data_IF_074007681024
#
_entry.id   IF_074007681024
#
_cell.length_a   1.000
_cell.length_b   1.000
_cell.length_c   1.000
_cell.angle_alpha   90.00
_cell.angle_beta   90.00
_cell.angle_gamma   90.00
#
_symmetry.space_group_name_H-M   'P 1'
#
loop_
_entity.id
_entity.type
_entity.pdbx_description
1 polymer ?
#
# COMPACT_ATOMS: atom_id res chain seq x y z
N UNK A 1 9.91 -13.21 -12.50
CA UNK A 1 8.75 -12.83 -12.18
C UNK A 1 8.45 -12.03 -10.71
N UNK A 2 7.72 -11.22 -11.14
CA UNK A 2 7.73 -10.34 -10.13
C UNK A 2 6.79 -10.48 -9.01
N UNK A 3 7.87 -10.25 -7.37
CA UNK A 3 7.01 -10.66 -6.45
C UNK A 3 5.60 -9.72 -5.85
N UNK A 4 4.36 -9.98 -5.32
CA UNK A 4 3.61 -9.17 -5.32
C UNK A 4 2.78 -9.74 -3.66
N UNK A 5 2.77 -8.63 -3.03
CA UNK A 5 2.03 -8.38 -1.43
C UNK A 5 1.03 -7.80 -1.29
N UNK A 6 0.01 -7.90 -0.11
CA UNK A 6 -0.67 -6.93 0.21
C UNK A 6 -0.34 -6.29 1.31
N UNK A 7 -0.25 -4.56 0.90
CA UNK A 7 -0.12 -3.73 2.13
C UNK A 7 -1.02 -4.12 3.60
N UNK A 8 -1.14 -3.69 4.36
CA UNK A 8 -1.96 -3.47 5.76
C UNK A 8 -2.00 -2.04 6.61
N UNK A 9 -1.53 -1.28 5.53
CA UNK A 9 -1.99 0.05 5.71
C UNK A 9 -0.39 0.96 5.27
N UNK A 10 -0.55 2.38 5.11
CA UNK A 10 0.41 3.47 4.99
C UNK A 10 0.52 4.41 5.32
N UNK A 11 1.59 5.64 5.60
CA UNK A 11 1.73 6.49 5.68
C UNK A 11 2.92 7.08 4.79
N UNK A 12 2.20 8.67 5.12
CA UNK A 12 3.14 9.46 3.80
C UNK A 12 3.75 10.46 4.62
N UNK A 13 5.19 10.89 4.68
CA UNK A 13 5.49 12.01 4.93
C UNK A 13 5.05 12.80 5.05
N UNK A 14 5.73 14.14 6.49
CA UNK A 14 4.75 15.25 6.56
C UNK A 14 5.71 16.15 5.20
N UNK A 15 6.38 15.77 4.82
CA UNK A 15 7.13 17.22 3.81
C UNK A 15 5.80 16.34 2.11
N UNK A 16 5.15 15.12 2.61
CA UNK A 16 4.32 14.46 0.97
C UNK A 16 5.12 14.16 -0.01
N UNK A 17 7.07 13.57 0.43
CA UNK A 17 7.58 12.91 -0.42
C UNK A 17 7.76 11.71 -0.61
N UNK A 18 7.71 11.20 0.52
CA UNK A 18 7.88 9.80 0.88
C UNK A 18 6.40 8.84 1.24
N UNK A 19 6.46 7.87 0.78
CA UNK A 19 5.16 7.08 1.30
C UNK A 19 5.83 5.96 1.78
N UNK A 20 5.27 5.60 2.99
CA UNK A 20 5.44 4.11 3.68
C UNK A 20 4.46 2.83 3.75
N UNK A 21 4.38 1.73 3.06
CA UNK A 21 3.74 0.65 3.32
C UNK A 21 3.93 -0.15 4.26
N UNK A 22 3.21 -0.83 5.00
CA UNK A 22 3.18 -2.06 6.18
C UNK A 22 2.82 -3.32 5.33
N UNK A 23 3.74 -4.18 5.53
CA UNK A 23 3.64 -5.56 4.71
C UNK A 23 3.94 -6.18 5.82
N UNK A 24 3.53 -7.60 5.99
CA UNK A 24 3.59 -9.25 7.08
C UNK A 24 4.97 -10.02 6.51
N UNK A 25 5.64 -10.01 7.58
CA UNK A 25 6.87 -10.34 6.82
C UNK A 25 7.03 -12.25 6.43
N UNK A 26 5.88 -12.76 6.87
CA UNK A 26 5.57 -13.93 6.49
C UNK A 26 4.99 -13.99 5.19
N UNK A 27 4.14 -12.74 4.98
CA UNK A 27 3.48 -12.75 3.53
C UNK A 27 4.42 -12.43 2.45
N UNK A 28 4.85 -11.36 2.85
CA UNK A 28 5.66 -10.53 1.53
C UNK A 28 7.61 -10.84 1.57
N UNK A 29 7.49 -12.17 2.23
CA UNK A 29 9.04 -12.53 2.16
C UNK A 29 10.03 -12.55 0.64
N UNK A 30 9.18 -12.82 -0.34
CA UNK A 30 9.92 -12.50 -1.26
C UNK A 30 10.04 -11.61 -1.75
N UNK A 31 8.93 -10.56 -2.06
CA UNK A 31 8.54 -9.05 -2.26
C UNK A 31 10.01 -8.31 -1.25
N UNK A 32 10.22 -8.59 -0.01
CA UNK A 32 10.95 -7.61 0.66
C UNK A 32 12.55 -8.27 0.42
N UNK A 33 12.82 -9.67 -0.05
CA UNK A 33 13.95 -9.77 -0.52
C UNK A 33 14.29 -9.21 -1.56
N UNK A 34 12.98 -8.86 -2.53
CA UNK A 34 13.19 -8.36 -4.01
C UNK A 34 13.85 -6.54 -3.69
N UNK A 35 13.14 -6.41 -2.91
CA UNK A 35 13.23 -5.23 -2.59
C UNK A 35 14.39 -4.82 -1.75
N UNK A 36 15.26 -5.51 -1.31
CA UNK A 36 16.30 -5.20 -0.08
C UNK A 36 17.21 -5.35 -1.60
N UNK A 37 17.38 -6.32 -2.57
CA UNK A 37 18.31 -6.36 -4.04
C UNK A 37 18.42 -4.98 -4.84
N UNK A 38 16.65 -4.94 -5.39
CA UNK A 38 16.96 -4.00 -6.49
C UNK A 38 16.62 -2.44 -5.98
N UNK A 39 15.66 -2.32 -4.90
CA UNK A 39 15.04 -1.07 -4.17
C UNK A 39 13.77 -1.03 -5.50
N UNK A 40 13.77 -1.60 -6.11
CA UNK A 40 12.46 -1.09 -7.12
C UNK A 40 10.99 -1.14 -6.59
N UNK A 41 10.01 -0.39 -6.31
CA UNK A 41 9.09 -0.74 -6.10
C UNK A 41 7.54 0.17 -6.68
N UNK A 42 6.69 -0.56 -7.05
CA UNK A 42 5.71 -0.07 -7.29
C UNK A 42 4.16 -0.25 -6.56
N UNK A 43 3.31 0.23 -5.69
CA UNK A 43 2.23 0.43 -5.05
C UNK A 43 0.83 0.95 -6.09
N UNK A 44 0.36 0.00 -5.57
CA UNK A 44 -1.33 0.31 -6.11
C UNK A 44 -2.21 0.58 -4.79
N UNK A 45 -2.62 1.83 -4.88
CA UNK A 45 -3.85 2.41 -4.13
C UNK A 45 -5.18 2.35 -4.94
N UNK A 46 -6.07 1.22 -4.35
CA UNK A 46 -7.37 1.56 -4.50
C UNK A 46 -8.67 1.86 -3.77
N UNK A 47 -9.53 2.91 -4.24
CA UNK A 47 -11.06 3.27 -3.28
C UNK A 47 -11.58 2.02 -3.67
N UNK A 48 -12.38 0.92 -2.79
CA UNK A 48 -13.24 0.09 -2.90
C UNK A 48 -14.67 0.76 -3.52
N UNK A 49 -14.95 1.54 -2.95
CA UNK A 49 -16.01 2.25 -3.74
C UNK A 49 -16.60 2.67 -4.84
N UNK A 50 -15.47 3.40 -5.36
CA UNK A 50 -15.20 3.97 -6.52
C UNK A 50 -14.33 3.41 -7.55
N UNK A 51 -13.91 2.45 -7.37
CA UNK A 51 -12.14 1.59 -8.02
C UNK A 51 -11.44 3.12 -8.72
N UNK A 52 -11.68 4.19 -8.01
CA UNK A 52 -10.59 4.93 -8.23
C UNK A 52 -8.99 3.84 -7.61
N UNK A 53 -8.13 3.82 -8.80
CA UNK A 53 -6.62 2.86 -8.71
C UNK A 53 -5.48 3.84 -9.37
N UNK A 54 -4.51 3.93 -8.97
CA UNK A 54 -3.40 4.71 -8.91
C UNK A 54 -2.31 3.67 -8.70
N UNK A 55 -1.35 3.98 -9.65
CA UNK A 55 -0.27 2.96 -9.11
C UNK A 55 0.78 4.28 -9.14
N UNK A 56 2.02 4.42 -7.73
CA UNK A 56 3.25 4.76 -7.68
C UNK A 56 4.31 3.86 -7.93
N UNK A 57 5.33 4.72 -8.45
CA UNK A 57 6.75 4.06 -8.69
C UNK A 57 7.63 4.56 -7.87
N UNK A 58 8.80 3.90 -7.27
CA UNK A 58 10.30 4.29 -6.63
C UNK A 58 11.07 3.17 -6.99
N UNK A 59 12.31 3.75 -6.99
CA UNK A 59 13.58 3.21 -6.61
C UNK A 59 14.78 3.16 -5.99
N UNK A 60 13.81 3.92 -4.79
CA UNK A 60 14.84 3.71 -3.38
C UNK A 60 13.96 2.95 -2.10
N UNK A 61 13.60 1.94 -2.53
CA UNK A 61 12.61 1.49 -1.32
C UNK A 61 13.49 0.87 -0.21
N UNK A 62 13.20 1.27 1.13
CA UNK A 62 13.80 0.78 2.47
C UNK A 62 13.37 -0.19 3.23
N UNK A 63 13.66 -0.89 3.98
CA UNK A 63 12.68 -1.81 4.55
C UNK A 63 13.23 -1.36 5.79
N UNK A 64 12.17 -1.21 6.69
CA UNK A 64 12.42 -0.82 8.07
C UNK A 64 11.52 -1.40 9.36
N UNK A 65 11.89 -1.23 10.44
CA UNK A 65 10.88 -1.78 11.48
C UNK A 65 9.80 -0.66 11.75
N UNK A 66 8.59 -1.50 12.39
CA UNK A 66 7.50 -0.18 12.76
C UNK A 66 7.71 0.54 13.61
N UNK A 67 7.75 1.93 13.93
CA UNK A 67 7.36 2.69 15.30
C UNK A 67 5.78 2.69 15.80
N UNK A 68 5.65 3.22 16.78
CA UNK A 68 4.62 2.89 17.77
C UNK A 68 3.04 4.12 16.60
N UNK A 69 3.82 4.77 15.97
CA UNK A 69 2.77 5.71 15.40
C UNK A 69 2.35 4.79 13.79
N UNK A 70 2.59 3.99 13.29
CA UNK A 70 2.50 3.45 12.46
C UNK A 70 1.64 1.97 12.78
N UNK A 71 1.48 1.34 13.85
CA UNK A 71 0.78 0.80 14.28
C UNK A 71 -0.68 1.19 14.79
N UNK A 72 -0.74 2.59 15.03
CA UNK A 72 -2.02 3.04 14.93
C UNK A 72 -2.52 3.54 13.55
N UNK A 73 -1.79 3.79 12.50
CA UNK A 73 -1.89 3.91 11.40
C UNK A 73 -2.57 2.58 10.79
N UNK A 74 -2.33 1.41 10.99
CA UNK A 74 -2.42 0.22 10.55
C UNK A 74 -4.18 0.23 10.99
N UNK A 75 -4.51 0.19 12.16
CA UNK A 75 -5.77 0.00 12.84
C UNK A 75 -6.47 0.97 12.27
N UNK A 76 -6.40 2.60 11.97
CA UNK A 76 -7.13 3.26 11.14
C UNK A 76 -7.50 2.44 9.66
N UNK A 77 -6.40 2.59 9.15
CA UNK A 77 -6.33 1.87 7.77
C UNK A 77 -7.30 0.36 7.61
N UNK A 78 -7.15 -0.15 9.17
CA UNK A 78 -8.28 -1.59 8.90
C UNK A 78 -9.66 -1.49 8.76
N UNK A 79 -9.76 -0.15 9.79
CA UNK A 79 -11.32 0.41 10.39
C UNK A 79 -11.97 0.92 8.65
N UNK A 80 -11.06 2.02 8.06
CA UNK A 80 -11.13 2.22 7.18
C UNK A 80 -11.80 1.54 5.76
N UNK A 81 -10.98 0.58 5.63
CA UNK A 81 -11.56 -0.36 4.34
C UNK A 81 -12.53 -1.11 4.66
N UNK A 82 -12.62 -1.85 6.36
CA UNK A 82 -14.47 -2.41 6.50
C UNK A 82 -14.94 -1.46 5.70
N UNK A 83 -15.05 -0.06 6.32
CA UNK A 83 -16.56 0.75 6.45
C UNK A 83 -16.33 0.99 4.49
N UNK A 84 -15.42 1.14 3.78
CA UNK A 84 -15.66 1.35 2.39
C UNK A 84 -16.26 0.05 1.79
N UNK A 85 -15.33 -0.84 2.01
CA UNK A 85 -16.39 -2.27 1.14
C UNK A 85 -17.92 -2.69 1.82
N UNK A 86 -17.83 -2.51 3.07
CA UNK A 86 -19.64 -2.77 3.99
C UNK A 86 -19.94 -1.90 2.78
N UNK A 87 -19.84 -0.36 2.23
CA UNK A 87 -21.12 0.23 1.66
C UNK A 87 -21.24 -0.66 0.33
N UNK A 88 -20.03 -1.31 0.03
CA UNK A 88 -20.33 -2.07 -1.10
C UNK A 88 -20.98 -3.48 -1.13
N UNK A 89 -21.44 -3.87 0.19
CA UNK A 89 -22.14 -5.19 0.20
C UNK A 89 -21.10 -6.22 1.03
N UNK A 90 -20.32 -6.14 1.22
CA UNK A 90 -19.47 -7.05 2.42
C UNK A 90 -19.58 -6.82 3.47
N UNK A 91 -19.58 -7.61 4.32
CA UNK A 91 -19.69 -7.41 5.84
C UNK A 91 -18.58 -7.09 6.63
N UNK A 92 -18.40 -6.25 7.42
CA UNK A 92 -17.30 -5.69 8.14
C UNK A 92 -16.57 -6.63 8.80
N UNK A 93 -17.25 -7.46 9.26
CA UNK A 93 -16.33 -8.45 9.80
C UNK A 93 -15.91 -9.21 8.97
N UNK A 94 -16.23 -9.64 7.83
CA UNK A 94 -15.06 -10.69 6.88
C UNK A 94 -13.74 -9.43 6.40
N UNK A 95 -14.36 -8.03 6.17
CA UNK A 95 -13.48 -7.38 5.68
C UNK A 95 -12.46 -7.48 6.42
N UNK A 96 -12.46 -6.69 7.75
CA UNK A 96 -11.82 -6.85 8.94
C UNK A 96 -10.29 -7.93 9.08
N UNK A 97 -11.18 -9.32 8.30
CA UNK A 97 -10.63 -10.29 8.71
C UNK A 97 -9.11 -10.33 7.69
N UNK A 98 -9.57 -10.26 6.57
CA UNK A 98 -8.75 -9.80 5.50
C UNK A 98 -7.98 -8.57 5.41
N UNK A 99 -7.65 -7.74 6.52
CA UNK A 99 -6.76 -6.30 6.35
C UNK A 99 -6.17 -6.50 7.07
N UNK A 100 -6.49 -7.26 8.52
CA UNK A 100 -5.66 -7.29 9.86
C UNK A 100 -5.32 -8.35 10.26
N UNK A 101 -5.70 -9.22 9.32
CA UNK A 101 -5.06 -10.91 9.97
C UNK A 101 -3.41 -11.26 9.96
N UNK A 102 -2.98 -10.14 10.12
CA UNK A 102 -1.65 -10.17 10.35
C UNK A 102 -1.29 -11.18 11.62
N UNK A 103 -0.34 -12.09 11.21
CA UNK A 103 0.01 -12.96 12.23
C UNK A 103 1.76 -12.64 11.78
N UNK A 104 2.30 -12.63 13.02
CA UNK A 104 4.08 -12.41 13.20
C UNK A 104 4.68 -11.01 12.91
N UNK A 105 5.30 -10.79 12.11
CA UNK A 105 6.28 -9.65 12.28
C UNK A 105 5.74 -8.75 10.87
N UNK A 106 5.74 -6.96 11.08
CA UNK A 106 5.26 -6.07 10.29
C UNK A 106 6.47 -5.20 10.16
N UNK A 107 6.46 -5.20 9.13
CA UNK A 107 7.74 -4.02 8.52
C UNK A 107 7.46 -2.59 7.76
N UNK A 108 7.76 -1.49 7.69
CA UNK A 108 7.51 -0.84 6.94
C UNK A 108 8.29 -0.24 5.92
N UNK A 109 8.12 -0.47 4.15
CA UNK A 109 8.90 -0.19 3.17
C UNK A 109 8.35 1.58 2.86
N UNK A 110 9.16 1.97 2.83
CA UNK A 110 9.79 3.73 2.66
C UNK A 110 10.14 3.71 1.05
N UNK A 111 9.81 4.82 -0.20
CA UNK A 111 9.97 5.14 -1.12
C UNK A 111 9.70 6.55 -1.36
N UNK A 112 10.01 6.92 -1.98
CA UNK A 112 10.02 8.08 -2.69
C UNK A 112 9.19 8.18 -4.42
N UNK A 113 7.96 8.46 -4.41
CA UNK A 113 7.47 7.79 -5.76
C UNK A 113 8.54 9.13 -6.57
N UNK A 114 8.15 8.52 -7.65
CA UNK A 114 9.11 9.11 -8.86
C UNK A 114 8.01 9.29 -10.26
N UNK A 115 7.28 8.56 -10.44
CA UNK A 115 5.92 8.26 -11.23
C UNK A 115 4.99 7.93 -10.91
N UNK A 116 3.72 8.11 -11.13
CA UNK A 116 2.21 8.10 -10.65
C UNK A 116 1.32 7.57 -12.41
N UNK A 117 0.88 6.43 -11.84
CA UNK A 117 -0.22 6.40 -13.17
C UNK A 117 -1.67 5.89 -13.06
N UNK A 118 -2.48 6.70 -13.62
CA UNK A 118 -3.87 5.98 -13.56
C UNK A 118 -3.93 4.37 -13.56
N UNK A 119 -4.70 3.86 -12.92
CA UNK A 119 -4.98 1.95 -12.65
C UNK A 119 -6.58 2.35 -13.01
N UNK A 120 -7.45 3.29 -12.84
CA UNK A 120 -8.71 3.16 -13.18
C UNK A 120 -9.29 2.12 -14.05
N UNK A 121 -10.22 1.35 -13.86
CA UNK A 121 -10.06 0.59 -15.39
C UNK A 121 -11.02 1.82 -16.33
N UNK A 122 -11.32 1.76 -17.68
CA UNK A 122 -11.34 2.76 -18.51
C UNK A 122 -10.44 3.23 -19.82
N UNK A 123 -10.77 4.26 -19.93
CA UNK A 123 -10.04 4.85 -21.08
C UNK A 123 -8.73 5.72 -20.69
N UNK A 124 -8.86 5.71 -19.57
CA UNK A 124 -7.20 6.67 -18.92
C UNK A 124 -6.68 5.49 -18.39
N UNK A 125 -6.86 4.32 -18.30
CA UNK A 125 -5.60 3.21 -17.37
C UNK A 125 -4.45 3.00 -18.42
N UNK A 126 -3.47 3.22 -17.21
CA UNK A 126 -1.91 3.46 -17.79
C UNK A 126 -1.66 5.08 -17.95
N UNK A 127 -2.44 5.89 -17.76
CA UNK A 127 -2.05 7.41 -18.41
C UNK A 127 -1.39 7.73 -17.07
N UNK A 128 0.17 8.47 -17.04
CA UNK A 128 1.10 8.86 -16.41
C UNK A 128 0.41 10.32 -15.93
N UNK A 129 0.71 10.10 -14.62
CA UNK A 129 0.30 11.92 -13.82
C UNK A 129 1.06 12.42 -13.75
N UNK A 130 1.24 13.86 -14.34
CA UNK A 130 2.21 14.47 -13.72
C UNK A 130 2.13 15.29 -12.54
N UNK A 131 2.96 15.79 -12.03
CA UNK A 131 3.20 16.72 -10.58
C UNK A 131 2.37 18.01 -10.90
N UNK A 132 1.87 18.54 -10.40
CA UNK A 132 1.46 19.77 -10.46
C UNK A 132 2.83 20.60 -9.77
N UNK A 133 3.53 21.77 -10.32
CA UNK A 133 4.26 22.43 -9.56
C UNK A 133 3.74 23.30 -8.71
#
# INVERSE_FOLDING_TARGET
MPSVARAYGCRISGDRRRVTVFLSVPQAEPLLRDLRAGRSVAVVFTRPKTHQTIQLKGTDAKVAPLGRSDRAAMAAYANAFAAEVAAIGFKERFSRAIVSGTKGEVVGVTFTPTAAFVQTPGPAAGQRLEAKP
#
